data_IF_710373387151
#
_entry.id   IF_710373387151
#
_cell.length_a   1.000
_cell.length_b   1.000
_cell.length_c   1.000
_cell.angle_alpha   90.00
_cell.angle_beta   90.00
_cell.angle_gamma   90.00
#
_symmetry.space_group_name_H-M   'P 1'
#
loop_
_entity.id
_entity.type
_entity.pdbx_description
1 polymer ?
#
# COMPACT_ATOMS: atom_id res chain seq x y z
N UNK A 1 20.82 -26.56 -15.86
CA UNK A 1 19.65 -25.44 -15.29
C UNK A 1 19.07 -25.19 -16.59
N UNK A 2 19.97 -24.32 -17.58
CA UNK A 2 18.97 -23.49 -18.64
C UNK A 2 18.65 -23.86 -19.58
N UNK A 3 19.70 -24.93 -20.29
CA UNK A 3 19.12 -25.74 -21.57
C UNK A 3 17.80 -26.61 -21.30
N UNK A 4 17.31 -27.34 -19.93
CA UNK A 4 16.00 -27.80 -19.47
C UNK A 4 15.15 -26.71 -19.67
N UNK A 5 15.15 -25.77 -19.44
CA UNK A 5 14.28 -24.46 -18.85
C UNK A 5 13.57 -23.93 -20.11
N UNK A 6 14.63 -23.48 -21.44
CA UNK A 6 14.83 -23.35 -22.22
C UNK A 6 13.97 -24.58 -23.30
N UNK A 7 14.12 -25.95 -23.20
CA UNK A 7 13.55 -26.88 -23.74
C UNK A 7 11.66 -26.43 -23.65
N UNK A 8 11.50 -26.96 -22.31
CA UNK A 8 10.10 -26.59 -21.68
C UNK A 8 9.83 -24.85 -21.58
N UNK A 9 10.34 -24.34 -22.28
CA UNK A 9 9.76 -22.83 -21.99
C UNK A 9 8.66 -22.16 -21.90
N UNK A 10 7.30 -22.80 -22.52
CA UNK A 10 6.12 -22.70 -22.07
C UNK A 10 5.53 -23.03 -20.11
N UNK A 11 6.37 -23.94 -20.28
CA UNK A 11 5.94 -24.60 -18.67
C UNK A 11 6.37 -23.50 -17.54
N UNK A 12 7.77 -23.94 -18.31
CA UNK A 12 8.90 -23.02 -17.17
C UNK A 12 8.18 -21.54 -16.86
N UNK A 13 8.02 -21.06 -17.85
CA UNK A 13 7.05 -19.49 -17.95
C UNK A 13 6.03 -19.74 -17.30
N UNK A 14 5.32 -20.57 -17.42
CA UNK A 14 3.33 -20.75 -16.84
C UNK A 14 3.94 -21.15 -15.56
N UNK A 15 4.98 -21.73 -15.20
CA UNK A 15 5.03 -21.96 -13.69
C UNK A 15 5.45 -21.05 -12.88
N UNK A 16 6.32 -20.31 -13.00
CA UNK A 16 6.96 -19.01 -12.65
C UNK A 16 6.59 -18.10 -12.72
N UNK A 17 5.49 -17.95 -13.36
CA UNK A 17 3.99 -16.68 -13.82
C UNK A 17 3.22 -17.21 -12.26
N UNK A 18 2.72 -18.10 -12.04
CA UNK A 18 1.77 -18.85 -11.02
C UNK A 18 2.37 -18.40 -9.84
N UNK A 19 4.13 -19.12 -9.77
CA UNK A 19 4.49 -18.56 -8.57
C UNK A 19 4.68 -16.94 -8.10
N UNK A 20 5.29 -16.51 -8.83
CA UNK A 20 5.24 -15.19 -8.84
C UNK A 20 3.52 -14.93 -7.85
N UNK A 21 2.58 -14.96 -9.11
CA UNK A 21 1.38 -14.48 -7.78
C UNK A 21 0.69 -15.57 -6.90
N UNK A 22 1.10 -16.38 -6.53
CA UNK A 22 1.11 -17.01 -5.25
C UNK A 22 1.76 -16.67 -4.13
N UNK A 23 3.28 -16.05 -4.67
CA UNK A 23 4.20 -15.56 -3.45
C UNK A 23 4.51 -14.26 -3.58
N UNK A 24 4.10 -13.16 -4.41
CA UNK A 24 3.14 -12.17 -4.54
C UNK A 24 2.46 -12.02 -2.92
N UNK A 25 1.09 -12.33 -3.06
CA UNK A 25 0.17 -12.23 -2.01
C UNK A 25 0.70 -13.31 -0.67
N UNK A 26 1.43 -14.80 -0.78
CA UNK A 26 1.78 -14.82 0.19
C UNK A 26 3.36 -14.49 1.11
N UNK A 27 3.96 -13.78 0.42
CA UNK A 27 4.60 -13.13 0.69
C UNK A 27 4.56 -11.92 1.84
N UNK A 28 3.71 -11.40 1.45
CA UNK A 28 2.95 -9.78 1.59
C UNK A 28 2.40 -10.69 3.26
N UNK A 29 1.62 -11.73 3.27
CA UNK A 29 0.70 -12.20 4.55
C UNK A 29 1.48 -12.25 5.28
N UNK A 30 2.67 -13.16 5.13
CA UNK A 30 3.46 -13.73 5.70
C UNK A 30 4.56 -12.80 6.52
N UNK A 31 5.25 -11.82 6.02
CA UNK A 31 5.50 -10.76 6.27
C UNK A 31 5.33 -9.60 7.51
N UNK A 32 3.48 -9.63 7.14
CA UNK A 32 2.79 -8.87 8.04
C UNK A 32 2.90 -9.48 9.04
N UNK A 33 3.20 -10.47 9.48
CA UNK A 33 2.81 -11.55 10.01
C UNK A 33 4.70 -11.59 11.41
N UNK A 34 5.64 -11.12 10.64
CA UNK A 34 6.58 -11.40 11.61
C UNK A 34 6.59 -10.15 12.47
N UNK A 35 6.87 -10.50 13.47
CA UNK A 35 7.03 -9.68 14.74
C UNK A 35 8.66 -8.90 14.72
N UNK A 36 8.63 -8.21 13.78
CA UNK A 36 9.53 -7.06 13.70
C UNK A 36 9.04 -5.73 13.61
N UNK A 37 10.51 -5.07 14.49
CA UNK A 37 9.90 -3.47 15.67
C UNK A 37 11.35 -3.30 14.60
N UNK A 38 11.10 -2.15 13.59
CA UNK A 38 12.38 -1.09 13.55
C UNK A 38 12.86 0.00 14.42
N UNK A 39 11.92 0.02 15.65
CA UNK A 39 12.65 1.02 17.02
C UNK A 39 13.68 0.49 17.27
N UNK A 40 13.29 -1.06 17.73
CA UNK A 40 14.27 -1.92 18.20
C UNK A 40 15.42 -2.67 17.44
N UNK A 41 15.71 -2.32 16.60
CA UNK A 41 16.75 -2.64 15.51
C UNK A 41 18.16 -2.79 16.50
N UNK A 42 18.57 -1.26 17.30
CA UNK A 42 19.35 -1.16 17.61
C UNK A 42 19.76 -1.67 18.81
N UNK A 43 18.69 -2.05 19.69
CA UNK A 43 18.86 -2.85 21.14
C UNK A 43 18.09 -4.10 20.97
N UNK A 44 17.98 -4.76 20.03
CA UNK A 44 17.62 -6.10 20.28
C UNK A 44 18.20 -6.74 18.88
N UNK A 45 19.41 -7.56 18.69
CA UNK A 45 19.88 -8.16 17.65
C UNK A 45 18.98 -9.19 16.79
N UNK A 46 18.29 -9.60 17.32
CA UNK A 46 17.24 -10.63 16.53
C UNK A 46 16.45 -9.73 16.41
N UNK A 47 16.00 -8.77 15.76
CA UNK A 47 15.29 -7.82 15.02
C UNK A 47 16.08 -7.42 13.60
N UNK A 48 17.85 -8.35 13.14
CA UNK A 48 17.89 -8.40 12.30
C UNK A 48 17.72 -9.22 11.14
N UNK A 49 17.34 -10.12 12.72
CA UNK A 49 17.36 -12.39 11.48
C UNK A 49 15.55 -11.57 11.20
N UNK A 50 14.77 -10.90 12.06
CA UNK A 50 13.52 -10.83 11.02
C UNK A 50 13.63 -9.50 10.02
N UNK A 51 14.29 -8.50 10.24
CA UNK A 51 15.02 -7.75 8.98
C UNK A 51 15.08 -8.86 7.75
N UNK A 52 16.01 -9.65 7.95
CA UNK A 52 16.73 -10.66 6.88
C UNK A 52 15.63 -11.42 6.42
N UNK A 53 14.85 -12.05 7.56
CA UNK A 53 13.70 -13.03 7.01
C UNK A 53 12.83 -12.34 5.88
N UNK A 54 12.41 -10.70 6.27
CA UNK A 54 11.25 -9.75 5.64
C UNK A 54 11.87 -10.10 4.05
N UNK A 55 13.05 -9.48 4.33
CA UNK A 55 14.07 -9.13 3.18
C UNK A 55 14.02 -10.51 1.74
N UNK A 56 14.22 -11.80 2.65
CA UNK A 56 14.24 -13.06 2.14
C UNK A 56 12.69 -13.55 1.60
N UNK A 57 11.42 -13.40 2.12
CA UNK A 57 10.44 -13.30 1.60
C UNK A 57 10.11 -12.31 0.57
N UNK A 58 10.08 -11.17 0.96
CA UNK A 58 9.76 -10.46 -0.38
C UNK A 58 10.77 -10.55 -1.64
N UNK A 59 11.92 -10.85 -1.64
CA UNK A 59 12.68 -11.28 -2.86
C UNK A 59 11.51 -12.54 -3.78
N UNK A 60 11.10 -13.33 -3.14
CA UNK A 60 10.46 -14.91 -3.93
C UNK A 60 9.12 -13.93 -5.44
N UNK A 61 8.80 -12.80 -5.06
CA UNK A 61 7.98 -12.66 -6.04
C UNK A 61 8.80 -12.20 -7.60
N UNK A 62 9.98 -11.24 -7.15
CA UNK A 62 10.67 -10.57 -7.48
C UNK A 62 11.83 -11.76 -8.44
N UNK A 63 12.28 -13.05 -7.91
CA UNK A 63 12.76 -14.04 -8.08
C UNK A 63 12.03 -14.71 -9.63
N UNK A 64 10.54 -15.01 -9.25
CA UNK A 64 9.76 -15.83 -10.10
C UNK A 64 9.65 -14.77 -11.10
N UNK A 65 9.27 -13.43 -11.26
CA UNK A 65 8.99 -12.31 -12.29
C UNK A 65 10.33 -12.19 -12.71
N UNK A 66 11.63 -11.77 -12.38
CA UNK A 66 12.62 -12.25 -13.66
C UNK A 66 13.07 -13.69 -13.88
N UNK A 67 12.30 -14.19 -13.53
CA UNK A 67 12.88 -15.42 -13.97
C UNK A 67 12.02 -15.62 -15.62
N UNK A 68 10.68 -15.50 -15.50
CA UNK A 68 9.74 -15.35 -16.51
C UNK A 68 10.91 -14.34 -17.67
N UNK A 69 11.24 -13.26 -17.56
CA UNK A 69 12.04 -12.24 -18.34
C UNK A 69 13.14 -12.66 -18.54
N UNK A 70 13.76 -13.44 -18.14
CA UNK A 70 15.64 -14.33 -18.26
C UNK A 70 15.09 -14.98 -19.34
N UNK A 71 14.22 -15.68 -19.02
CA UNK A 71 13.51 -17.34 -19.89
C UNK A 71 13.32 -16.67 -21.32
N UNK A 72 12.54 -15.69 -21.23
CA UNK A 72 12.05 -15.15 -22.52
C UNK A 72 13.00 -14.46 -23.47
N UNK A 73 14.47 -13.68 -22.64
CA UNK A 73 15.86 -13.83 -23.54
C UNK A 73 16.67 -14.52 -23.94
N UNK A 74 16.57 -15.93 -22.87
CA UNK A 74 17.15 -16.61 -23.74
C UNK A 74 16.69 -17.73 -24.68
N UNK A 75 15.56 -17.46 -24.67
CA UNK A 75 14.32 -18.70 -25.75
C UNK A 75 14.50 -17.82 -27.05
N UNK A 76 14.47 -16.28 -26.95
CA UNK A 76 14.42 -15.44 -28.43
C UNK A 76 15.93 -14.89 -28.57
N UNK A 77 17.32 -14.85 -28.59
CA UNK A 77 18.06 -14.65 -28.63
C UNK A 77 18.54 -13.63 -30.21
N UNK A 78 18.12 -13.98 -30.85
CA UNK A 78 17.73 -13.02 -32.49
C UNK A 78 16.93 -11.94 -31.82
N UNK A 79 16.00 -11.96 -30.87
CA UNK A 79 15.11 -10.62 -30.60
C UNK A 79 15.20 -9.79 -29.80
N UNK A 80 16.08 -10.11 -29.04
CA UNK A 80 16.27 -9.48 -27.45
C UNK A 80 15.90 -7.92 -28.05
N UNK A 81 16.02 -7.27 -28.83
CA UNK A 81 15.39 -5.78 -28.58
C UNK A 81 14.27 -5.60 -28.77
N UNK A 82 13.18 -6.81 -29.65
CA UNK A 82 11.63 -6.83 -29.16
C UNK A 82 11.22 -7.58 -28.15
N UNK A 83 11.63 -8.08 -27.35
CA UNK A 83 11.76 -8.61 -26.32
C UNK A 83 11.94 -7.30 -24.95
N UNK A 84 12.98 -7.08 -24.72
CA UNK A 84 13.15 -5.37 -24.16
C UNK A 84 12.44 -4.61 -24.54
N UNK A 85 12.53 -4.13 -25.37
CA UNK A 85 11.20 -3.04 -25.59
C UNK A 85 9.51 -3.61 -25.21
N UNK A 86 8.72 -4.65 -25.32
CA UNK A 86 7.84 -5.18 -24.99
C UNK A 86 7.42 -5.32 -23.30
N UNK A 87 9.02 -5.82 -22.30
CA UNK A 87 9.04 -5.79 -21.57
C UNK A 87 9.21 -4.32 -20.26
N UNK A 88 9.64 -3.39 -21.26
CA UNK A 88 9.87 -1.82 -21.02
C UNK A 88 8.13 -1.14 -20.65
N UNK A 89 7.62 -1.80 -21.96
CA UNK A 89 6.61 -1.09 -22.55
C UNK A 89 5.55 -1.37 -21.27
N UNK A 90 5.32 -2.76 -21.31
CA UNK A 90 4.84 -3.59 -20.11
C UNK A 90 4.86 -3.05 -18.43
N UNK A 91 5.98 -2.63 -18.51
CA UNK A 91 6.78 -1.95 -16.92
C UNK A 91 5.98 -0.63 -16.83
N UNK A 92 6.24 -0.12 -17.85
CA UNK A 92 5.54 1.30 -18.25
C UNK A 92 3.89 1.58 -17.95
N UNK A 93 3.33 0.16 -18.71
CA UNK A 93 1.74 0.75 -18.49
C UNK A 93 1.64 0.16 -17.08
N UNK A 94 2.41 -0.61 -16.65
CA UNK A 94 1.88 -1.50 -15.50
C UNK A 94 2.16 -0.25 -14.07
N UNK A 95 3.51 0.54 -14.32
CA UNK A 95 3.73 1.62 -13.30
C UNK A 95 2.87 2.90 -13.23
N UNK A 96 2.07 3.05 -14.68
CA UNK A 96 1.10 4.19 -14.27
C UNK A 96 -0.29 3.36 -14.07
N UNK A 97 -0.59 2.32 -14.47
CA UNK A 97 -1.86 1.45 -13.69
C UNK A 97 -1.48 1.33 -12.53
N UNK A 98 -0.92 0.56 -11.52
CA UNK A 98 -0.69 0.88 -10.54
C UNK A 98 -1.05 1.78 -9.64
N UNK A 99 -0.55 2.90 -10.01
CA UNK A 99 -0.82 4.51 -9.81
C UNK A 99 -2.14 4.74 -9.85
N UNK A 100 -3.02 4.66 -11.19
CA UNK A 100 -4.52 4.65 -11.15
C UNK A 100 -4.96 3.77 -10.25
N UNK A 101 -5.05 2.55 -10.33
CA UNK A 101 -5.84 1.46 -9.63
C UNK A 101 -5.65 1.97 -7.83
N UNK A 102 -4.60 2.40 -7.23
CA UNK A 102 -4.58 2.60 -5.99
C UNK A 102 -5.39 4.07 -5.77
N UNK A 103 -5.75 4.72 -6.62
CA UNK A 103 -6.80 6.11 -6.56
C UNK A 103 -7.92 5.07 -6.44
N UNK A 104 -8.35 3.68 -6.72
CA UNK A 104 -9.21 3.26 -6.50
C UNK A 104 -10.31 2.63 -5.42
N UNK A 105 -9.12 1.71 -5.41
CA UNK A 105 -8.45 0.44 -4.42
C UNK A 105 -7.55 0.46 -3.28
N UNK A 106 -7.93 0.21 -1.76
CA UNK A 106 -6.91 -0.16 -0.99
C UNK A 106 -5.63 -0.87 -1.38
N UNK A 107 -4.08 -0.44 -0.87
CA UNK A 107 -3.10 -1.65 -1.56
C UNK A 107 -3.50 -2.84 -1.52
N UNK A 108 -3.91 -3.61 -0.45
CA UNK A 108 -4.03 -4.35 -0.33
C UNK A 108 -5.09 -5.23 -1.19
N UNK A 109 -5.87 -4.71 -1.80
CA UNK A 109 -6.76 -5.07 -2.56
C UNK A 109 -5.98 -4.79 -3.84
N UNK A 110 -4.87 -4.20 -4.46
CA UNK A 110 -4.55 -3.56 -5.72
C UNK A 110 -3.68 -5.01 -5.56
N UNK A 111 -2.90 -5.44 -4.94
CA UNK A 111 -2.20 -6.62 -4.85
C UNK A 111 -2.69 -7.86 -5.20
N UNK A 112 -4.24 -8.10 -5.62
CA UNK A 112 -4.67 -8.95 -5.22
C UNK A 112 -5.08 -9.07 -7.31
N UNK A 113 -4.96 -8.01 -7.93
CA UNK A 113 -5.16 -7.86 -8.86
C UNK A 113 -4.26 -7.73 -9.75
N UNK A 114 -2.99 -7.42 -8.61
CA UNK A 114 -1.26 -7.72 -9.59
C UNK A 114 -1.00 -9.50 -9.58
N UNK A 115 -1.63 -10.53 -8.81
CA UNK A 115 -1.49 -11.58 -8.73
C UNK A 115 -2.84 -12.12 -9.80
N UNK A 116 -4.06 -11.46 -9.77
CA UNK A 116 -4.29 -11.99 -11.12
C UNK A 116 -4.43 -11.76 -12.26
N UNK A 117 -3.39 -10.91 -12.58
CA UNK A 117 -2.79 -10.60 -13.86
C UNK A 117 -1.62 -11.81 -14.24
N UNK A 118 -1.18 -11.88 -12.69
CA UNK A 118 0.18 -12.73 -13.05
C UNK A 118 -0.33 -14.21 -12.97
N UNK A 119 -1.51 -15.07 -12.76
CA UNK A 119 -2.35 -15.99 -13.10
C UNK A 119 -2.78 -16.39 -14.87
N UNK A 120 -3.08 -15.05 -15.04
CA UNK A 120 -3.60 -14.92 -16.25
C UNK A 120 -2.53 -14.75 -17.59
N UNK A 121 -1.36 -14.04 -17.06
CA UNK A 121 -0.16 -14.91 -17.64
C UNK A 121 0.32 -15.74 -18.03
N UNK A 122 0.12 -16.72 -16.53
CA UNK A 122 0.49 -18.29 -16.66
C UNK A 122 -0.44 -18.60 -17.53
N UNK A 123 -2.04 -18.62 -17.54
CA UNK A 123 -3.02 -18.85 -18.64
C UNK A 123 -2.63 -19.05 -19.87
N UNK A 124 -2.40 -17.90 -20.25
CA UNK A 124 -1.82 -17.32 -21.38
C UNK A 124 -0.73 -18.37 -22.31
N UNK A 125 0.61 -18.58 -21.34
CA UNK A 125 1.72 -19.30 -22.06
C UNK A 125 1.31 -20.64 -21.83
N UNK A 126 0.36 -20.98 -21.16
CA UNK A 126 -0.61 -22.24 -20.86
C UNK A 126 -0.77 -22.22 -22.24
N UNK A 127 -1.77 -21.93 -22.94
CA UNK A 127 -2.42 -21.93 -23.91
C UNK A 127 -1.59 -21.99 -25.23
N UNK A 128 -0.46 -22.46 -25.41
CA UNK A 128 0.35 -23.09 -26.26
C UNK A 128 1.09 -24.58 -25.55
N UNK A 129 0.70 -25.02 -25.13
CA UNK A 129 1.60 -26.30 -24.80
C UNK A 129 0.61 -27.72 -24.62
N UNK A 130 -0.23 -28.21 -24.35
CA UNK A 130 -0.80 -29.10 -24.13
C UNK A 130 -2.05 -29.45 -24.98
N UNK A 131 -2.15 -31.30 -25.64
CA UNK A 131 -2.78 -31.74 -26.12
C UNK A 131 -4.90 -31.08 -25.63
N UNK A 132 -5.00 -31.01 -23.80
CA UNK A 132 -5.92 -30.48 -23.10
C UNK A 132 -5.93 -29.29 -22.88
N UNK A 133 -5.45 -28.13 -23.58
CA UNK A 133 -5.18 -26.61 -23.71
C UNK A 133 -5.97 -26.03 -22.53
N UNK A 134 -7.44 -26.08 -23.15
CA UNK A 134 -8.63 -25.69 -22.86
C UNK A 134 -8.61 -25.97 -21.13
N UNK A 135 -8.54 -27.22 -20.19
CA UNK A 135 -8.69 -27.25 -19.15
C UNK A 135 -7.45 -26.78 -18.41
N UNK A 136 -5.84 -26.49 -18.72
CA UNK A 136 -5.05 -26.02 -17.69
C UNK A 136 -5.69 -24.14 -17.93
N UNK A 137 -5.85 -23.75 -18.93
CA UNK A 137 -6.12 -22.45 -19.08
C UNK A 137 -7.19 -21.63 -18.08
N UNK A 138 -8.39 -22.99 -18.69
CA UNK A 138 -9.36 -22.75 -17.56
C UNK A 138 -9.25 -22.62 -16.29
N UNK A 139 -8.15 -24.01 -15.61
CA UNK A 139 -8.13 -23.80 -14.59
C UNK A 139 -6.98 -22.55 -13.65
N UNK A 140 -6.24 -22.36 -14.81
CA UNK A 140 -5.51 -20.93 -14.01
C UNK A 140 -6.52 -19.75 -14.58
N UNK A 141 -7.40 -19.32 -15.62
CA UNK A 141 -8.21 -18.56 -15.03
C UNK A 141 -9.39 -18.42 -14.19
N UNK A 142 -9.50 -19.37 -13.67
CA UNK A 142 -10.68 -19.99 -12.81
C UNK A 142 -9.73 -19.47 -11.51
N UNK A 143 -8.50 -19.96 -11.47
CA UNK A 143 -7.44 -19.59 -10.36
C UNK A 143 -7.73 -18.04 -10.23
N UNK A 144 -7.06 -17.52 -11.37
CA UNK A 144 -6.94 -15.95 -11.35
C UNK A 144 -8.58 -15.33 -11.03
N UNK A 145 -9.50 -15.66 -11.31
CA UNK A 145 -10.74 -15.19 -10.88
C UNK A 145 -11.08 -15.96 -9.54
N UNK A 146 -10.76 -16.10 -8.83
CA UNK A 146 -10.84 -16.57 -7.36
C UNK A 146 -10.15 -15.64 -6.53
N UNK A 147 -8.86 -16.00 -7.23
CA UNK A 147 -7.75 -14.61 -6.28
C UNK A 147 -8.34 -13.49 -6.46
N UNK A 148 -9.22 -12.73 -7.40
CA UNK A 148 -9.36 -11.77 -7.44
C UNK A 148 -10.79 -11.72 -7.05
N UNK A 149 -11.64 -12.46 -6.57
CA UNK A 149 -12.90 -12.25 -6.35
C UNK A 149 -13.16 -13.26 -4.76
N UNK A 150 -12.00 -13.78 -3.76
CA UNK A 150 -12.94 -14.58 -2.88
C UNK A 150 -11.15 -15.20 -1.73
N UNK A 151 -9.88 -14.45 -2.37
CA UNK A 151 -8.77 -14.77 -0.89
C UNK A 151 -9.63 -14.22 0.02
N UNK A 152 -10.23 -14.62 0.77
CA UNK A 152 -10.46 -14.05 2.32
C UNK A 152 -9.62 -12.74 2.74
N UNK A 153 -10.31 -11.55 3.18
CA UNK A 153 -9.71 -10.80 4.33
C UNK A 153 -9.02 -11.40 5.04
N UNK A 154 -8.83 -11.99 5.88
CA UNK A 154 -7.80 -12.59 7.09
C UNK A 154 -6.75 -13.29 6.87
N UNK A 155 -6.48 -13.55 4.87
CA UNK A 155 -5.62 -13.80 4.43
C UNK A 155 -4.72 -12.88 3.82
N UNK A 156 -5.13 -11.90 2.50
CA UNK A 156 -5.05 -10.85 2.38
C UNK A 156 -4.88 -9.10 3.19
N UNK A 157 -5.55 -8.98 3.65
CA UNK A 157 -5.80 -8.01 4.82
C UNK A 157 -6.05 -8.58 6.29
N UNK A 158 -4.82 -8.93 7.21
CA UNK A 158 -4.96 -8.53 8.13
C UNK A 158 -4.82 -7.04 7.84
N UNK A 159 -5.44 -6.11 8.59
CA UNK A 159 -5.38 -4.64 8.89
C UNK A 159 -3.78 -4.63 9.11
N UNK A 160 -3.33 -3.63 8.11
CA UNK A 160 -1.52 -4.02 7.93
C UNK A 160 -1.06 -3.71 9.56
N UNK A 161 -0.37 -4.13 9.98
CA UNK A 161 0.33 -4.37 11.31
C UNK A 161 0.58 -2.96 11.99
N UNK A 162 -0.40 -2.18 12.22
CA UNK A 162 -0.28 -0.54 12.87
C UNK A 162 0.51 -0.78 13.96
N UNK A 163 2.06 -0.15 13.86
CA UNK A 163 2.86 -0.36 14.49
C UNK A 163 2.22 0.66 16.25
N UNK A 164 2.37 -0.42 17.06
CA UNK A 164 1.45 0.08 18.74
C UNK A 164 2.25 1.51 19.08
N UNK A 165 3.11 2.33 18.50
CA UNK A 165 3.94 3.49 18.96
C UNK A 165 3.21 4.63 17.96
N UNK A 166 2.58 4.24 16.80
CA UNK A 166 1.71 5.27 15.81
C UNK A 166 0.57 6.15 16.41
N UNK A 167 0.76 7.46 16.02
CA UNK A 167 -0.05 8.41 16.81
C UNK A 167 -1.44 8.07 16.88
N UNK A 168 -2.01 7.23 15.46
CA UNK A 168 -3.97 6.87 15.68
C UNK A 168 -3.87 5.71 16.59
N UNK A 169 -3.18 4.40 16.57
CA UNK A 169 -3.16 3.59 17.57
C UNK A 169 -3.84 4.21 19.04
N UNK A 170 -2.70 5.04 19.21
CA UNK A 170 -2.38 5.80 20.78
C UNK A 170 -4.07 6.38 20.54
N UNK A 171 -4.47 7.04 19.49
CA UNK A 171 -6.06 7.86 19.65
C UNK A 171 -7.16 6.62 20.15
N UNK A 172 -7.09 5.51 19.34
CA UNK A 172 -8.06 4.93 19.57
C UNK A 172 -7.99 4.11 20.76
N UNK A 173 -7.11 4.29 21.69
CA UNK A 173 -7.00 3.91 23.32
C UNK A 173 -7.79 4.69 24.44
N UNK A 174 -8.03 5.67 23.17
CA UNK A 174 -9.43 6.63 24.47
C UNK A 174 -10.53 6.19 24.17
N UNK A 175 -11.76 6.22 25.16
CA UNK A 175 -13.12 5.42 25.40
C UNK A 175 -13.85 6.31 24.56
N UNK A 176 -14.23 5.58 23.78
CA UNK A 176 -15.18 5.85 22.22
C UNK A 176 -14.93 6.36 21.46
N UNK A 177 -13.47 6.23 21.28
CA UNK A 177 -12.79 6.59 20.26
C UNK A 177 -13.13 5.74 19.40
N UNK A 178 -13.26 6.55 17.71
CA UNK A 178 -13.86 5.47 16.74
C UNK A 178 -13.35 6.23 15.54
N UNK A 179 -12.59 5.77 14.00
CA UNK A 179 -12.92 5.49 13.04
C UNK A 179 -13.78 6.16 12.14
N UNK A 180 -14.12 7.31 11.97
CA UNK A 180 -15.39 7.75 11.17
C UNK A 180 -15.34 7.51 9.45
N UNK A 181 -13.99 7.96 9.29
CA UNK A 181 -13.93 7.86 7.56
C UNK A 181 -12.26 7.41 7.03
N UNK A 182 -12.21 6.73 6.18
CA UNK A 182 -11.00 6.25 5.39
C UNK A 182 -10.80 6.51 4.18
N UNK A 183 -9.72 7.21 3.23
CA UNK A 183 -9.40 7.74 2.28
C UNK A 183 -8.24 6.90 1.82
N UNK A 184 -8.53 6.20 0.98
CA UNK A 184 -6.86 5.55 0.35
C UNK A 184 -6.61 6.22 -1.11
N UNK A 185 -5.48 6.54 -0.94
CA UNK A 185 -4.65 7.18 -2.47
C UNK A 185 -2.91 6.70 -2.45
N UNK A 186 -3.12 6.82 -3.47
CA UNK A 186 -1.06 6.77 -4.28
C UNK A 186 -0.85 7.52 -2.93
N UNK A 187 -1.03 8.79 -2.61
CA UNK A 187 -0.14 9.56 -1.73
C UNK A 187 -0.24 9.15 -0.08
N UNK A 188 -0.97 8.21 0.33
CA UNK A 188 -1.53 7.97 1.95
C UNK A 188 -2.43 7.46 1.95
N UNK A 189 -3.21 6.82 3.15
CA UNK A 189 -4.23 6.43 3.50
C UNK A 189 -4.58 7.41 4.64
N UNK A 190 -5.41 8.44 4.78
CA UNK A 190 -6.33 9.02 5.07
C UNK A 190 -7.52 8.46 6.32
N UNK A 191 -6.84 8.63 7.39
CA UNK A 191 -7.97 7.78 8.70
C UNK A 191 -8.70 9.26 9.64
N UNK A 192 -10.02 9.61 9.54
CA UNK A 192 -10.46 10.21 10.39
C UNK A 192 -11.03 9.78 11.76
N UNK A 193 -10.65 10.26 13.13
CA UNK A 193 -10.80 9.69 14.13
C UNK A 193 -11.86 10.80 14.71
N UNK A 194 -12.72 10.57 15.23
CA UNK A 194 -13.42 10.72 16.50
C UNK A 194 -13.65 10.35 17.73
N UNK A 195 -13.40 11.62 18.74
CA UNK A 195 -13.02 11.06 20.16
C UNK A 195 -14.04 11.97 21.07
N UNK A 196 -14.98 11.61 21.06
CA UNK A 196 -16.25 12.20 21.67
C UNK A 196 -16.09 12.77 23.37
N UNK A 197 -15.37 11.30 23.87
CA UNK A 197 -14.93 11.49 25.47
C UNK A 197 -14.26 12.39 25.96
N UNK A 198 -12.92 12.33 24.88
CA UNK A 198 -11.86 13.29 25.13
C UNK A 198 -11.23 13.89 24.08
N UNK A 199 -11.86 14.95 23.49
CA UNK A 199 -11.96 15.51 22.24
C UNK A 199 -10.72 16.27 21.89
N UNK A 200 -10.40 15.76 20.63
CA UNK A 200 -9.10 16.65 19.95
C UNK A 200 -8.60 18.10 20.24
N UNK A 201 -7.33 18.57 20.65
CA UNK A 201 -7.33 19.80 20.40
C UNK A 201 -5.49 19.72 20.57
N UNK A 202 -5.67 19.98 18.70
CA UNK A 202 -4.38 20.43 18.29
C UNK A 202 -4.53 21.82 17.36
N UNK A 203 -3.89 22.83 17.92
CA UNK A 203 -3.34 23.99 17.55
C UNK A 203 -2.15 24.22 17.78
N UNK A 204 -1.10 23.71 16.88
CA UNK A 204 0.12 23.77 16.93
C UNK A 204 0.45 25.17 16.73
N UNK A 205 1.61 25.46 18.06
CA UNK A 205 2.06 26.89 17.68
C UNK A 205 1.08 27.90 18.00
N UNK A 206 -0.17 27.91 19.39
CA UNK A 206 -1.10 28.24 19.86
C UNK A 206 0.14 28.99 21.10
N UNK A 207 -0.24 30.50 21.16
CA UNK A 207 0.26 31.46 22.50
C UNK A 207 -0.18 30.74 23.84
N UNK A 208 0.81 31.01 25.03
CA UNK A 208 0.76 30.66 26.31
C UNK A 208 -0.60 31.65 26.67
N UNK A 209 -0.63 32.70 26.19
CA UNK A 209 -1.64 34.18 26.50
C UNK A 209 -2.59 33.41 25.88
N UNK A 210 -3.05 32.50 25.36
CA UNK A 210 -4.86 32.41 24.87
C UNK A 210 -5.72 31.96 25.56
N UNK A 211 -6.51 32.91 26.00
CA UNK A 211 -8.18 32.37 26.65
C UNK A 211 -9.12 31.47 26.18
N UNK A 212 -8.75 31.35 25.19
CA UNK A 212 -9.87 30.54 23.92
C UNK A 212 -9.95 29.12 23.70
N UNK A 213 -10.25 27.91 24.28
CA UNK A 213 -10.16 26.66 23.54
C UNK A 213 -10.57 26.44 21.94
N UNK A 214 -9.89 25.41 21.73
CA UNK A 214 -10.44 25.20 20.03
C UNK A 214 -12.13 24.79 20.43
N UNK A 215 -12.58 24.71 19.77
CA UNK A 215 -13.84 24.13 19.35
C UNK A 215 -13.43 22.73 18.79
N UNK A 216 -14.66 21.82 18.90
CA UNK A 216 -14.66 20.18 18.76
C UNK A 216 -13.80 19.91 17.32
N UNK A 217 -13.02 18.92 17.17
CA UNK A 217 -12.16 18.75 16.24
C UNK A 217 -11.96 17.08 16.19
N UNK A 218 -12.02 17.26 14.68
CA UNK A 218 -12.01 15.55 14.51
C UNK A 218 -10.90 15.53 13.64
N UNK A 219 -9.71 14.48 14.34
CA UNK A 219 -8.67 14.35 14.16
C UNK A 219 -7.96 13.69 12.41
N UNK A 220 -7.50 13.83 11.72
CA UNK A 220 -7.44 13.33 10.70
C UNK A 220 -5.51 13.05 10.57
N UNK A 221 -5.44 11.36 10.60
CA UNK A 221 -4.10 11.01 10.52
C UNK A 221 -3.11 10.60 9.17
N UNK A 222 -2.67 10.68 8.39
CA UNK A 222 -1.94 10.02 7.35
C UNK A 222 -1.09 9.28 7.53
N UNK A 223 -1.39 7.91 6.89
CA UNK A 223 -0.34 6.75 7.59
C UNK A 223 -0.89 6.44 9.19
N UNK A 224 -1.61 6.46 9.44
CA UNK A 224 -1.67 6.26 11.05
C UNK A 224 -1.01 7.67 12.01
N UNK A 225 -0.36 8.47 11.69
CA UNK A 225 0.87 9.46 11.82
C UNK A 225 0.08 10.92 11.19
N UNK A 226 1.16 11.65 11.35
CA UNK A 226 1.15 12.98 11.46
C UNK A 226 -0.50 13.42 11.56
N UNK A 227 -0.65 13.76 12.47
CA UNK A 227 -2.46 14.22 12.46
C UNK A 227 -2.32 15.75 12.29
N UNK A 228 -3.22 15.88 11.84
CA UNK A 228 -4.14 17.18 11.42
C UNK A 228 -5.31 17.36 11.76
N UNK A 229 -6.39 18.30 12.17
CA UNK A 229 -7.45 18.30 12.86
C UNK A 229 -8.30 19.29 11.29
N UNK A 230 -9.46 18.68 11.67
CA UNK A 230 -10.53 19.11 11.20
C UNK A 230 -11.27 20.27 12.23
N UNK A 231 -11.40 21.64 11.94
CA UNK A 231 -12.18 22.17 12.92
C UNK A 231 -13.69 22.19 12.90
N UNK A 232 -13.96 22.12 13.79
CA UNK A 232 -15.98 22.49 13.60
C UNK A 232 -16.32 24.19 13.84
N UNK A 233 -16.53 24.47 12.37
CA UNK A 233 -17.10 25.98 12.32
C UNK A 233 -17.97 26.13 11.83
N UNK A 234 -19.20 27.03 12.21
CA UNK A 234 -20.37 27.54 12.13
C UNK A 234 -20.72 28.59 11.40
N UNK A 235 -19.58 28.88 11.33
CA UNK A 235 -19.63 30.17 10.49
C UNK A 235 -19.86 31.71 11.12
N UNK A 236 -19.40 31.01 12.52
CA UNK A 236 -19.23 32.48 14.10
C UNK A 236 -17.74 32.43 14.17
N UNK A 237 -16.87 33.32 13.78
CA UNK A 237 -15.45 33.71 13.79
C UNK A 237 -15.32 33.39 14.87
N UNK A 238 -15.86 33.92 16.44
CA UNK A 238 -15.75 34.24 17.74
C UNK A 238 -15.69 32.87 18.31
N UNK A 239 -15.67 31.83 17.53
CA UNK A 239 -15.37 30.34 17.81
C UNK A 239 -14.40 29.73 17.58
N UNK A 240 -13.46 30.29 16.75
CA UNK A 240 -12.46 29.87 16.00
C UNK A 240 -10.91 31.34 16.43
N UNK A 241 -11.46 31.95 16.95
CA UNK A 241 -10.34 33.77 17.48
C UNK A 241 -8.95 32.35 18.39
N UNK A 242 -9.23 31.46 18.52
CA UNK A 242 -7.80 31.12 18.93
C UNK A 242 -6.88 30.68 17.60
N UNK A 243 -7.03 31.23 16.30
CA UNK A 243 -6.45 30.79 15.64
C UNK A 243 -5.64 32.37 15.70
N UNK A 244 -6.29 33.37 15.90
CA UNK A 244 -5.27 34.36 15.78
C UNK A 244 -4.51 34.69 16.78
N UNK A 245 -4.15 33.76 17.52
CA UNK A 245 -3.18 33.28 18.73
C UNK A 245 -2.60 32.71 18.20
N UNK A 246 -2.40 31.97 17.02
CA UNK A 246 -1.46 31.13 16.40
C UNK A 246 -0.08 31.63 15.54
N UNK A 247 1.23 31.07 15.90
CA UNK A 247 2.16 31.17 14.80
C UNK A 247 1.98 32.06 13.54
N UNK A 248 0.99 31.39 12.79
CA UNK A 248 0.79 31.37 11.89
C UNK A 248 -0.66 32.43 11.33
N UNK A 249 -0.88 33.26 12.68
CA UNK A 249 -1.51 34.68 12.25
C UNK A 249 -0.97 35.67 12.03
N UNK A 250 0.47 35.58 12.55
CA UNK A 250 1.80 36.58 12.01
C UNK A 250 1.43 37.09 11.08
N UNK A 251 1.77 36.86 9.69
CA UNK A 251 1.76 37.66 8.56
C UNK A 251 0.18 38.58 8.97
N UNK A 252 -0.88 38.13 9.13
CA UNK A 252 -2.25 39.05 9.00
C UNK A 252 -1.86 40.10 9.92
N UNK A 253 -1.58 39.84 10.74
CA UNK A 253 -0.99 41.61 12.06
C UNK A 253 0.29 42.09 11.48
N UNK A 254 1.09 41.75 10.61
CA UNK A 254 1.86 42.42 10.25
C UNK A 254 1.87 43.08 8.78
N UNK A 255 1.27 42.45 7.81
CA UNK A 255 0.83 43.17 6.60
C UNK A 255 -0.38 43.53 6.65
N UNK A 256 -0.47 44.92 5.89
CA UNK A 256 -1.67 45.48 5.76
C UNK A 256 -2.69 45.06 4.49
N UNK A 257 -2.33 44.43 3.94
CA UNK A 257 -2.73 43.56 2.75
C UNK A 257 -2.38 42.23 2.16
N UNK A 258 -2.40 40.95 3.11
CA UNK A 258 -1.67 39.78 3.04
C UNK A 258 -2.41 38.92 1.82
N UNK A 259 -1.54 38.30 0.69
CA UNK A 259 -2.11 37.66 -0.18
C UNK A 259 -2.08 36.32 0.07
N UNK A 260 -2.99 35.60 0.19
CA UNK A 260 -3.38 34.30 0.94
C UNK A 260 -4.13 33.57 0.01
N UNK A 261 -3.95 32.14 -0.46
CA UNK A 261 -4.56 31.31 -1.16
C UNK A 261 -5.48 30.39 0.00
N UNK A 262 -7.08 31.08 -0.72
CA UNK A 262 -8.24 30.82 0.15
C UNK A 262 -8.33 29.39 -0.91
#
# INVERSE_FOLDING_TARGET
AQRWLVERYPAAFAASAALFGMTAVASFAIAERLPFNALEIIWAPRQLVWLAANYALLILPFFFGATCVGLAFCRHPGQIGRVYAFDLAGAGIGALGIVGLLFLVFPSTALRFVAALAFAAAAFAAFGMVRHRWLAACGLGLAAAFVAVSLPPSWVAPEPHMSQYKGLRIALEVPNARVIEERSSPLGLLTVVESPTVPFRHAPGLSLANTQEPPAQLAVFTDGDSISAITAYGGDPAKVAYLDRTTAALPYRILKRPRVLI
#
